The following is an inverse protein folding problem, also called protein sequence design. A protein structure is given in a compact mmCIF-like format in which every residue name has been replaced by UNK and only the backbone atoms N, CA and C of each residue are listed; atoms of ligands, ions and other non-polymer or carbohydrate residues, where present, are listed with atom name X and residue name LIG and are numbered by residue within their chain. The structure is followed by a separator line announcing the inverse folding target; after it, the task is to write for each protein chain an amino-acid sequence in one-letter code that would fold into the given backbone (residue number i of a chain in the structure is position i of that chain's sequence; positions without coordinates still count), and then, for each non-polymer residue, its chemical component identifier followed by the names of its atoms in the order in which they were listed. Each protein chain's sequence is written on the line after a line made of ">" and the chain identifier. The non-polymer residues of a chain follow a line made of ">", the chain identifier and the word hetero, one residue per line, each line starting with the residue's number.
data_IF_598242238876
#
_entry.id   IF_598242238876
#
_cell.length_a   1.000
_cell.length_b   1.000
_cell.length_c   1.000
_cell.angle_alpha   90.00
_cell.angle_beta   90.00
_cell.angle_gamma   90.00
#
_symmetry.space_group_name_H-M   'P 1'
#
loop_
_entity.id
_entity.type
_entity.pdbx_description
1 polymer ?
#
# COMPACT_ATOMS: atom_id res chain seq x y z
N UNK A 1 -2.81 -8.45 -25.03
CA UNK A 1 -3.98 -7.61 -25.21
C UNK A 1 -3.80 -7.70 -25.57
N UNK A 2 -3.70 -7.81 -25.66
CA UNK A 2 -4.99 -7.54 -25.51
C UNK A 2 -4.80 -7.60 -25.50
N UNK A 3 -4.65 -7.58 -25.82
CA UNK A 3 -5.05 -7.97 -26.23
C UNK A 3 -5.54 -7.44 -26.69
N UNK A 4 -4.88 -7.45 -26.18
CA UNK A 4 -5.36 -6.96 -25.93
C UNK A 4 -6.20 -6.39 -26.55
N UNK A 5 -6.16 -7.01 -26.37
CA UNK A 5 -7.24 -6.25 -26.55
C UNK A 5 -7.54 -6.18 -26.45
N UNK A 6 -7.95 -5.92 -26.75
CA UNK A 6 -8.30 -5.32 -26.36
C UNK A 6 -8.58 -5.32 -26.62
N UNK A 7 -8.53 -5.36 -26.30
CA UNK A 7 -9.00 -4.65 -26.32
C UNK A 7 -9.52 -3.99 -26.95
N UNK A 8 -9.15 -4.04 -27.02
CA UNK A 8 -9.88 -3.06 -27.11
C UNK A 8 -10.51 -2.81 -27.28
N UNK A 9 -11.26 -2.58 -27.51
CA UNK A 9 -12.23 -2.18 -27.42
C UNK A 9 -12.54 -2.11 -27.59
N UNK A 10 -12.51 -1.80 -27.24
CA UNK A 10 -13.32 -1.57 -26.61
C UNK A 10 -13.36 -1.10 -26.86
N UNK A 11 -13.10 -1.43 -27.01
CA UNK A 11 -13.44 -0.15 -26.72
C UNK A 11 -13.42 0.42 -26.75
N UNK A 12 -13.81 0.92 -27.08
CA UNK A 12 -13.97 1.92 -26.90
C UNK A 12 -14.73 2.23 -26.26
N UNK A 13 -15.46 2.05 -26.21
CA UNK A 13 -15.91 2.53 -25.64
C UNK A 13 -15.54 3.17 -25.15
N UNK A 14 -15.54 2.66 -24.68
CA UNK A 14 -15.20 3.23 -24.30
C UNK A 14 -14.41 3.36 -23.81
N UNK A 15 -14.90 3.86 -24.41
CA UNK A 15 -13.61 4.74 -24.27
C UNK A 15 -13.53 5.87 -24.52
N UNK A 16 -13.45 6.69 -23.88
CA UNK A 16 -12.79 7.60 -23.73
C UNK A 16 -13.22 8.29 -22.54
N UNK A 17 -13.25 7.00 -21.84
CA UNK A 17 -13.37 7.81 -20.03
C UNK A 17 -11.91 7.28 -19.46
N UNK A 18 -11.08 6.77 -20.30
CA UNK A 18 -10.03 6.59 -20.16
C UNK A 18 -9.00 7.11 -19.53
N UNK A 19 -9.11 8.11 -19.35
CA UNK A 19 -8.46 9.20 -18.10
C UNK A 19 -9.20 9.07 -16.65
N UNK A 20 -10.15 9.11 -16.83
CA UNK A 20 -11.43 8.60 -15.43
C UNK A 20 -10.65 7.31 -14.75
N UNK A 21 -10.63 6.44 -16.02
CA UNK A 21 -10.33 5.41 -15.45
C UNK A 21 -9.12 4.64 -14.67
N UNK A 22 -7.88 5.66 -15.22
CA UNK A 22 -6.72 5.39 -14.82
C UNK A 22 -6.49 6.32 -13.54
N UNK A 23 -7.07 6.98 -13.43
CA UNK A 23 -7.41 8.25 -11.61
C UNK A 23 -8.17 7.55 -10.99
N UNK A 24 -9.48 6.68 -11.39
CA UNK A 24 -9.74 5.72 -10.27
C UNK A 24 -9.00 4.52 -10.11
N UNK A 25 -8.18 4.11 -10.74
CA UNK A 25 -7.04 2.88 -10.00
C UNK A 25 -5.79 3.28 -9.36
N UNK A 26 -5.57 5.09 -9.08
CA UNK A 26 -4.60 5.41 -8.21
C UNK A 26 -5.35 5.08 -6.61
N UNK A 27 -3.91 4.49 -6.12
CA UNK A 27 -4.16 4.09 -5.04
C UNK A 27 -4.46 5.29 -3.65
N UNK A 28 -5.05 5.05 -2.66
CA UNK A 28 -5.16 5.30 -1.40
C UNK A 28 -5.54 4.82 -0.45
N UNK A 29 -4.71 5.51 0.63
CA UNK A 29 -5.06 4.96 2.09
C UNK A 29 -6.16 6.05 2.86
N UNK A 30 -6.57 5.20 3.74
CA UNK A 30 -7.89 5.60 4.04
C UNK A 30 -7.43 5.44 5.68
N UNK A 31 -7.15 4.69 6.13
CA UNK A 31 -6.49 4.29 7.28
C UNK A 31 -5.34 3.05 7.76
N UNK A 32 -4.91 3.55 8.68
CA UNK A 32 -3.56 2.40 9.18
C UNK A 32 -3.75 2.43 10.59
N UNK A 33 -3.73 1.17 11.47
CA UNK A 33 -4.14 0.42 12.25
C UNK A 33 -3.44 -0.44 12.77
N UNK A 34 -3.28 -0.85 13.91
CA UNK A 34 -2.53 -2.02 14.23
C UNK A 34 -3.83 -3.55 14.61
N UNK A 35 -2.82 -4.38 14.40
CA UNK A 35 -4.17 -5.50 14.40
C UNK A 35 -3.48 -7.37 15.16
N UNK A 36 -3.89 -7.67 16.19
CA UNK A 36 -3.55 -8.66 16.35
C UNK A 36 -2.41 -9.64 15.07
N UNK A 37 -2.02 -10.92 15.50
CA UNK A 37 -2.23 -12.19 14.92
C UNK A 37 -3.46 -12.59 14.03
N UNK A 38 -4.30 -12.83 14.64
CA UNK A 38 -6.05 -13.00 14.14
C UNK A 38 -6.29 -12.26 13.14
N UNK A 39 -5.80 -11.25 12.81
CA UNK A 39 -6.18 -10.13 12.05
C UNK A 39 -7.45 -9.35 12.69
N UNK A 40 -7.64 -9.22 14.14
CA UNK A 40 -8.57 -8.12 15.04
C UNK A 40 -8.08 -6.88 15.23
N UNK A 41 -9.10 -5.82 15.01
CA UNK A 41 -8.65 -4.47 14.92
C UNK A 41 -8.01 -4.71 16.51
N UNK A 42 -7.30 -3.49 16.67
CA UNK A 42 -6.86 -3.49 18.16
C UNK A 42 -7.81 -1.97 18.49
N UNK A 43 -7.09 -0.86 16.77
CA UNK A 43 -7.97 0.05 17.57
C UNK A 43 -6.82 1.25 17.60
N UNK A 44 -5.24 0.87 17.93
CA UNK A 44 -4.54 1.72 18.15
C UNK A 44 -3.34 1.43 16.95
N UNK A 45 -2.45 2.88 16.73
CA UNK A 45 -1.33 3.16 15.71
C UNK A 45 -0.14 2.22 16.29
N UNK A 46 -0.15 1.93 17.27
CA UNK A 46 1.31 1.05 18.51
C UNK A 46 1.43 0.04 17.88
N UNK A 47 2.62 -0.36 17.65
CA UNK A 47 2.90 -1.54 16.89
C UNK A 47 4.06 -2.28 17.05
N UNK A 48 4.67 -2.98 18.14
CA UNK A 48 5.70 -4.24 17.92
C UNK A 48 6.62 -4.06 16.77
N UNK A 49 7.25 -4.27 16.61
CA UNK A 49 8.52 -5.41 15.79
C UNK A 49 8.01 -6.43 15.76
N UNK A 50 8.25 -6.87 14.74
CA UNK A 50 7.58 -8.49 14.45
C UNK A 50 6.18 -8.44 14.05
N UNK A 51 5.03 -7.93 14.69
CA UNK A 51 3.86 -7.67 14.86
C UNK A 51 3.16 -7.00 13.66
N UNK A 52 1.57 -7.15 13.62
CA UNK A 52 1.39 -6.41 12.30
C UNK A 52 0.25 -5.37 12.12
N UNK A 53 -0.03 -4.49 11.48
CA UNK A 53 -0.64 -3.40 11.41
C UNK A 53 -1.98 -3.62 9.79
N UNK A 54 -2.66 -2.87 9.74
CA UNK A 54 -3.16 -2.80 8.55
C UNK A 54 -3.26 -1.97 7.86
N UNK A 55 -3.69 -1.92 7.01
CA UNK A 55 -4.01 -0.61 5.60
C UNK A 55 -4.99 -0.71 4.96
N UNK A 56 -6.18 -0.04 5.08
CA UNK A 56 -7.23 0.18 4.33
C UNK A 56 -7.64 1.51 3.67
N UNK A 57 -7.72 0.59 2.48
CA UNK A 57 -8.01 2.34 1.44
C UNK A 57 -8.33 1.11 -0.02
N UNK A 58 -8.26 1.42 -1.23
CA UNK A 58 -8.34 1.23 -2.31
C UNK A 58 -7.19 1.47 -2.95
N UNK A 59 -7.52 0.22 -4.27
CA UNK A 59 -6.44 -0.08 -5.33
C UNK A 59 -5.33 -0.44 -4.94
N UNK A 60 -5.04 -1.14 -3.95
CA UNK A 60 -4.22 -1.45 -3.22
C UNK A 60 -3.35 -2.77 -3.59
N UNK A 61 -3.91 -3.31 -4.71
CA UNK A 61 -3.12 -4.33 -5.36
C UNK A 61 -2.14 -3.92 -6.07
N UNK A 62 -0.94 -4.52 -6.10
CA UNK A 62 0.73 -4.26 -6.51
C UNK A 62 1.64 -5.37 -7.24
N UNK A 63 2.63 -5.17 -7.54
CA UNK A 63 2.64 -6.52 -8.38
C UNK A 63 4.53 -6.66 -7.02
N UNK A 64 4.30 -7.78 -6.76
CA UNK A 64 5.21 -7.67 -5.39
C UNK A 64 6.67 -7.90 -5.81
N UNK A 65 6.70 -8.45 -6.84
CA UNK A 65 8.32 -8.68 -8.05
C UNK A 65 8.88 -7.18 -8.33
N UNK A 66 8.09 -6.37 -8.36
CA UNK A 66 8.81 -5.30 -8.51
C UNK A 66 9.03 -4.06 -7.46
N UNK A 67 10.67 -4.56 -7.14
CA UNK A 67 10.65 -3.40 -5.79
C UNK A 67 10.37 -1.95 -5.47
N UNK A 68 9.33 -1.65 -6.79
CA UNK A 68 9.63 -0.16 -6.75
C UNK A 68 7.79 -0.26 -5.89
N UNK A 69 7.23 -0.90 -6.21
CA UNK A 69 5.76 -1.29 -5.54
C UNK A 69 5.76 -1.40 -4.29
N UNK A 70 4.61 -1.16 -3.85
CA UNK A 70 4.43 -1.52 -2.29
C UNK A 70 4.19 -0.67 -0.73
N UNK A 71 4.49 -1.23 0.10
CA UNK A 71 4.62 -0.58 1.68
C UNK A 71 5.58 0.10 2.05
N UNK A 72 5.80 1.32 1.77
CA UNK A 72 7.38 1.68 2.53
C UNK A 72 6.34 2.29 4.00
N UNK A 73 7.49 2.40 5.17
CA UNK A 73 7.90 2.74 6.28
C UNK A 73 9.22 3.90 6.09
N UNK A 74 8.63 4.74 6.73
CA UNK A 74 9.99 5.77 6.91
C UNK A 74 9.67 6.70 8.11
N UNK A 75 10.80 6.77 8.72
CA UNK A 75 10.69 7.65 10.08
C UNK A 75 10.84 8.85 9.95
N UNK A 76 9.84 9.30 11.13
CA UNK A 76 8.74 10.58 10.58
C UNK A 76 10.30 11.27 10.60
N UNK A 77 10.53 12.68 9.79
CA UNK A 77 11.37 13.40 9.45
C UNK A 77 13.12 13.03 8.71
N UNK A 78 12.72 11.64 8.43
CA UNK A 78 13.84 10.44 7.19
C UNK A 78 13.59 9.76 6.18
N UNK A 79 12.81 10.45 5.08
CA UNK A 79 12.12 9.94 3.99
C UNK A 79 12.75 9.10 2.88
N UNK A 80 14.23 9.50 3.32
CA UNK A 80 15.44 8.70 2.54
C UNK A 80 15.56 7.50 2.67
N UNK A 81 15.51 7.06 3.77
CA UNK A 81 15.29 5.53 4.10
C UNK A 81 14.32 5.02 4.96
N UNK A 82 13.44 4.76 3.44
CA UNK A 82 12.08 3.92 4.06
C UNK A 82 12.48 2.52 4.06
N UNK A 83 11.86 1.79 4.76
CA UNK A 83 11.69 0.72 4.62
C UNK A 83 10.93 -0.12 3.68
N UNK A 84 10.71 -0.89 2.84
CA UNK A 84 10.09 -1.54 2.02
C UNK A 84 9.85 -2.79 3.05
N UNK A 85 8.09 -3.06 2.82
CA UNK A 85 7.79 -4.53 4.14
C UNK A 85 7.50 -5.06 2.91
N UNK A 86 8.17 -6.63 3.18
CA UNK A 86 8.08 -7.58 2.68
C UNK A 86 7.24 -8.65 2.68
N UNK A 87 6.88 -8.92 4.21
CA UNK A 87 5.82 -9.84 4.92
C UNK A 87 4.77 -9.62 4.64
N UNK A 88 3.78 -10.22 4.52
CA UNK A 88 2.27 -10.10 4.43
C UNK A 88 1.43 -11.22 5.08
N UNK A 89 0.15 -11.33 5.67
CA UNK A 89 -0.90 -11.62 6.24
C UNK A 89 -2.27 -11.64 5.12
N UNK A 90 -2.21 -9.93 4.87
CA UNK A 90 -3.34 -10.52 3.60
C UNK A 90 -2.88 -9.48 2.57
N UNK A 91 -2.76 -9.55 1.12
CA UNK A 91 -3.06 -8.43 0.13
C UNK A 91 -3.97 -8.29 -0.62
N UNK A 92 -5.37 -7.55 -0.50
CA UNK A 92 -6.65 -7.32 -1.02
C UNK A 92 -6.55 -5.95 -2.20
N UNK A 93 -7.15 -5.91 -3.04
CA UNK A 93 -7.38 -4.04 -3.49
C UNK A 93 -8.12 -3.17 -2.19
N UNK A 94 -8.34 -3.34 -1.20
CA UNK A 94 -8.82 -2.64 -0.03
C UNK A 94 -7.99 -3.00 1.30
N UNK A 95 -7.57 -4.48 1.54
CA UNK A 95 -6.96 -3.96 2.71
C UNK A 95 -5.63 -4.61 2.85
N UNK A 96 -4.25 -4.30 3.42
CA UNK A 96 -3.54 -5.23 3.19
C UNK A 96 -2.64 -4.89 4.58
N UNK A 97 -2.99 -6.32 5.15
CA UNK A 97 -2.15 -6.70 6.64
C UNK A 97 -0.33 -7.54 6.48
N UNK A 98 0.68 -6.15 7.28
CA UNK A 98 1.31 -6.37 6.46
C UNK A 98 1.65 -6.71 8.11
N UNK A 99 3.07 -7.27 8.11
CA UNK A 99 4.20 -7.50 9.11
C UNK A 99 5.18 -6.76 9.00
N UNK A 100 5.44 -6.05 10.28
CA UNK A 100 6.79 -5.21 10.68
C UNK A 100 8.17 -6.35 10.77
N UNK A 101 9.18 -5.59 10.26
CA UNK A 101 10.50 -6.47 10.81
C UNK A 101 10.86 -6.42 11.87
N UNK A 102 11.19 -7.91 12.53
CA UNK A 102 11.85 -7.80 13.97
C UNK A 102 12.46 -7.08 14.36
N UNK A 103 13.56 -6.60 13.21
CA UNK A 103 14.82 -5.24 13.77
C UNK A 103 14.18 -3.91 13.12
N UNK A 104 12.81 -4.40 13.06
CA UNK A 104 12.88 -2.48 12.92
C UNK A 104 12.78 -1.82 14.12
N UNK A 105 13.52 -0.83 13.94
CA UNK A 105 13.99 0.50 14.37
C UNK A 105 12.84 0.77 15.54
N UNK A 106 12.40 1.53 16.83
CA UNK A 106 11.34 1.88 17.34
C UNK A 106 11.37 3.39 17.06
N UNK A 107 10.65 3.74 16.83
CA UNK A 107 10.25 5.18 16.17
C UNK A 107 9.08 5.35 15.74
N UNK A 108 8.46 6.68 15.65
CA UNK A 108 7.50 7.18 14.56
C UNK A 108 7.62 7.55 13.45
N UNK A 109 6.53 6.27 12.43
CA UNK A 109 6.95 5.89 11.02
C UNK A 109 5.58 6.64 10.14
N UNK A 110 5.91 7.29 9.50
CA UNK A 110 5.24 7.27 8.65
C UNK A 110 4.90 6.23 6.91
N UNK A 111 3.64 6.07 6.49
CA UNK A 111 2.91 4.58 6.05
C UNK A 111 2.75 5.71 4.57
N UNK A 112 3.66 4.88 3.38
CA UNK A 112 3.73 5.23 1.99
C UNK A 112 3.46 3.69 1.08
N UNK A 113 2.63 3.88 -0.05
CA UNK A 113 1.55 2.83 -0.83
C UNK A 113 2.03 3.18 -2.21
N UNK A 114 3.04 2.25 -2.47
CA UNK A 114 3.79 2.81 -4.18
C UNK A 114 3.06 1.50 -5.06
N UNK A 115 2.40 1.78 -6.21
CA UNK A 115 2.14 1.41 -7.10
C UNK A 115 2.05 1.59 -8.70
N UNK A 116 2.52 0.61 -9.44
CA UNK A 116 2.24 0.74 -11.01
C UNK A 116 1.18 0.98 -11.49
N UNK A 117 1.06 2.22 -12.33
CA UNK A 117 -0.28 2.49 -12.92
C UNK A 117 0.11 2.05 -14.48
N UNK A 118 -1.30 1.78 -15.11
CA UNK A 118 -1.22 1.39 -16.35
C UNK A 118 -0.73 2.03 -17.29
N UNK A 119 -0.19 3.72 -17.21
CA UNK A 119 0.83 4.27 -18.12
C UNK A 119 2.21 4.13 -17.81
N UNK A 120 2.72 3.27 -16.78
CA UNK A 120 3.92 3.09 -16.49
C UNK A 120 4.61 3.87 -14.98
N UNK A 121 3.45 4.65 -14.81
CA UNK A 121 3.94 5.40 -13.41
C UNK A 121 3.38 5.10 -12.32
N UNK A 122 4.42 5.73 -11.49
CA UNK A 122 4.31 5.03 -10.10
C UNK A 122 3.76 6.13 -8.94
N UNK A 123 2.32 6.34 -8.79
CA UNK A 123 1.39 6.84 -8.36
C UNK A 123 1.51 6.59 -6.72
N UNK A 124 1.97 7.46 -6.10
CA UNK A 124 2.12 6.66 -3.92
C UNK A 124 0.88 7.58 -3.54
N UNK A 125 0.50 6.98 -2.68
CA UNK A 125 -0.41 6.97 -1.41
C UNK A 125 -0.01 7.44 -0.36
N UNK A 126 -0.36 8.39 0.36
CA UNK A 126 -0.03 9.01 1.63
C UNK A 126 -1.02 8.90 2.47
N UNK A 127 -0.56 8.89 3.43
CA UNK A 127 -1.78 9.02 4.78
C UNK A 127 -1.36 9.87 5.78
N UNK A 128 -1.94 10.81 6.27
CA UNK A 128 -1.12 11.23 7.97
C UNK A 128 -1.88 10.52 9.06
N UNK A 129 -2.16 9.27 9.15
CA UNK A 129 -1.82 8.38 9.94
C UNK A 129 -0.05 7.71 10.39
N UNK A 130 0.10 7.78 11.28
CA UNK A 130 1.77 7.34 11.67
C UNK A 130 1.33 6.01 12.70
N UNK A 131 2.54 4.85 12.81
CA UNK A 131 2.56 4.14 13.13
C UNK A 131 3.70 4.12 14.30
N UNK A 132 3.34 4.36 15.32
CA UNK A 132 4.34 4.35 16.56
C UNK A 132 4.67 2.68 16.29
N UNK A 133 6.62 2.34 16.52
CA UNK A 133 6.95 1.07 16.43
C UNK A 133 7.46 1.28 17.98
N UNK A 134 7.01 0.29 18.75
CA UNK A 134 7.95 -0.10 19.98
C UNK A 134 8.33 -1.27 20.21
N UNK A 135 9.41 -1.85 21.42
CA UNK A 135 9.90 -2.76 21.38
C UNK A 135 8.94 -3.98 22.10
#
# INVERSE_FOLDING_TARGET
>A
MVNKKFEAKAVEKVFYKTKSSVAEMDPSIFQVFSITKDASYSGERVVKAGMCFRIYGKNLGFDFEDEKQGVFLALKGDRKNAVRITSFIRRTQRTIDAILPQDMEKGVYTVSFVKKNGEGSYPVANTTDEIEVIE
#
